data_IF_968810700857
#
_entry.id   IF_968810700857
#
_cell.length_a   1.000
_cell.length_b   1.000
_cell.length_c   1.000
_cell.angle_alpha   90.00
_cell.angle_beta   90.00
_cell.angle_gamma   90.00
#
_symmetry.space_group_name_H-M   'P 1'
#
loop_
_entity.id
_entity.type
_entity.pdbx_description
1 polymer ?
#
# COMPACT_ATOMS: atom_id res chain seq x y z
N UNK A 1 -2.71 20.03 15.98
CA UNK A 1 -3.50 18.94 15.76
C UNK A 1 -2.70 17.67 14.38
N UNK A 2 -1.47 16.93 15.05
CA UNK A 2 -0.67 16.36 13.93
C UNK A 2 -2.10 15.36 13.11
N UNK A 3 -1.36 15.71 11.51
CA UNK A 3 -1.88 14.35 11.16
C UNK A 3 -1.72 13.07 11.56
N UNK A 4 -2.48 11.90 11.85
CA UNK A 4 -2.05 10.54 12.20
C UNK A 4 -1.58 9.92 10.42
N UNK A 5 -0.42 9.77 11.11
CA UNK A 5 0.00 9.00 9.71
C UNK A 5 -0.64 7.44 10.11
N UNK A 6 -1.48 6.69 8.95
CA UNK A 6 -2.93 5.35 9.28
C UNK A 6 -2.11 5.21 8.07
N UNK A 7 -1.34 3.60 7.92
CA UNK A 7 -0.96 2.47 7.16
C UNK A 7 -2.49 2.23 6.21
N UNK A 8 -2.20 3.12 5.00
CA UNK A 8 -3.08 2.74 4.00
C UNK A 8 -3.37 1.17 3.60
N UNK A 9 -3.07 0.45 4.09
CA UNK A 9 -3.52 -1.13 4.01
C UNK A 9 -3.98 -1.92 5.37
N UNK A 10 -3.39 -1.58 6.47
CA UNK A 10 -3.91 -2.06 7.30
C UNK A 10 -4.65 -1.03 8.74
N UNK A 11 -4.18 -0.03 8.56
CA UNK A 11 -4.72 1.51 9.86
C UNK A 11 -3.75 0.97 11.20
N UNK A 12 -2.67 0.52 10.63
CA UNK A 12 -1.73 0.86 11.48
C UNK A 12 -1.13 2.04 11.94
N UNK A 13 -0.59 2.87 12.85
CA UNK A 13 -0.03 4.28 13.25
C UNK A 13 1.29 4.01 13.43
N UNK A 14 1.94 2.92 13.88
CA UNK A 14 2.79 2.29 14.09
C UNK A 14 4.43 2.72 12.57
N UNK A 15 5.26 3.56 13.26
CA UNK A 15 6.16 3.59 12.20
C UNK A 15 5.92 3.53 10.65
N UNK A 16 4.97 4.46 10.44
CA UNK A 16 4.54 4.80 8.78
C UNK A 16 4.80 5.67 8.49
N UNK A 17 5.75 5.33 7.15
CA UNK A 17 6.17 5.94 6.04
C UNK A 17 5.75 5.97 4.77
N UNK A 18 6.07 7.17 3.86
CA UNK A 18 5.79 7.95 2.98
C UNK A 18 6.29 7.02 1.81
N UNK A 19 5.87 5.84 0.98
CA UNK A 19 5.99 4.84 0.22
C UNK A 19 5.72 4.96 -1.26
N UNK A 20 6.70 5.85 -2.33
CA UNK A 20 6.37 5.72 -3.74
C UNK A 20 5.88 4.27 -4.62
N UNK A 21 4.55 4.09 -4.98
CA UNK A 21 4.74 2.93 -5.35
C UNK A 21 4.32 2.69 -6.70
N UNK A 22 4.49 2.20 -7.59
CA UNK A 22 4.82 2.01 -9.04
C UNK A 22 3.89 0.99 -9.75
N UNK A 23 4.11 -0.33 -9.09
CA UNK A 23 3.40 -1.83 -8.65
C UNK A 23 1.97 -1.92 -9.10
N UNK A 24 1.01 -0.59 -9.51
CA UNK A 24 -0.12 -0.52 -8.83
C UNK A 24 -1.07 -0.54 -10.33
N UNK A 25 -2.38 -1.57 -10.34
CA UNK A 25 -2.39 -1.97 -11.69
C UNK A 25 -4.16 -1.70 -11.73
N UNK A 26 -4.75 -0.74 -12.56
CA UNK A 26 -3.81 -0.59 -14.05
C UNK A 26 -2.65 0.28 -13.95
N UNK A 27 -1.75 0.09 -14.42
CA UNK A 27 -0.21 0.55 -14.30
C UNK A 27 -0.60 1.89 -14.52
N UNK A 28 -0.61 2.99 -13.63
CA UNK A 28 -0.81 4.46 -14.40
C UNK A 28 0.14 5.05 -14.39
N UNK A 29 0.00 6.32 -15.17
CA UNK A 29 0.69 7.18 -15.73
C UNK A 29 1.67 7.75 -14.35
N UNK A 30 1.21 7.66 -13.45
CA UNK A 30 1.87 8.88 -12.48
C UNK A 30 2.10 7.98 -11.57
N UNK A 31 3.25 7.92 -10.51
CA UNK A 31 3.46 7.20 -9.45
C UNK A 31 2.26 7.66 -8.00
N UNK A 32 2.16 6.62 -7.26
CA UNK A 32 1.25 6.89 -6.04
C UNK A 32 2.13 6.91 -4.59
N UNK A 33 2.21 7.99 -4.17
CA UNK A 33 2.16 8.24 -2.87
C UNK A 33 1.12 7.24 -1.78
N UNK A 34 1.72 6.46 -0.83
CA UNK A 34 0.90 5.51 -0.44
C UNK A 34 1.82 5.67 1.71
N UNK A 35 0.99 5.38 2.17
CA UNK A 35 1.35 5.38 4.01
C UNK A 35 1.40 3.93 4.26
N UNK A 36 2.91 3.30 4.68
CA UNK A 36 2.81 1.98 5.07
C UNK A 36 3.52 1.96 5.86
N UNK A 37 3.05 1.22 7.21
CA UNK A 37 4.00 0.59 7.92
C UNK A 37 4.84 -0.40 7.43
N UNK A 38 6.08 -0.82 8.78
CA UNK A 38 7.07 -2.01 8.07
C UNK A 38 6.67 -2.74 7.81
N UNK A 39 5.43 -3.91 8.01
CA UNK A 39 5.32 -4.58 7.31
C UNK A 39 4.63 -5.33 6.06
N UNK A 40 3.89 -3.93 5.51
CA UNK A 40 2.94 -3.81 4.34
C UNK A 40 4.22 -3.19 3.42
N UNK A 41 4.90 -2.49 3.75
CA UNK A 41 6.16 -2.20 3.11
C UNK A 41 6.78 -3.58 2.53
N UNK A 42 7.57 -4.25 3.65
CA UNK A 42 8.17 -5.40 3.19
C UNK A 42 6.93 -6.33 2.06
N UNK A 43 5.77 -6.76 2.99
CA UNK A 43 4.66 -7.44 1.77
C UNK A 43 5.00 -6.85 0.50
N UNK A 44 4.71 -5.80 0.05
CA UNK A 44 5.21 -4.68 -0.79
C UNK A 44 6.28 -5.05 -1.86
N UNK A 45 7.39 -5.22 -0.91
CA UNK A 45 8.75 -5.45 -1.46
C UNK A 45 8.92 -6.73 -1.89
N UNK A 46 8.51 -7.90 -0.72
CA UNK A 46 8.46 -8.77 -1.17
C UNK A 46 7.40 -10.06 -2.63
N UNK A 47 6.75 -8.83 -2.68
CA UNK A 47 5.95 -8.94 -3.88
C UNK A 47 4.58 -9.97 -3.26
N UNK A 48 4.78 -9.90 -2.45
CA UNK A 48 3.20 -10.73 -1.15
C UNK A 48 2.25 -9.68 -1.38
N UNK A 49 2.20 -8.74 -1.94
CA UNK A 49 0.74 -7.73 -1.49
C UNK A 49 1.06 -6.88 -2.65
N UNK A 50 -0.41 -7.01 -3.77
CA UNK A 50 -0.79 -6.00 -4.83
C UNK A 50 -1.55 -5.13 -4.61
N UNK A 51 -1.07 -3.74 -5.32
CA UNK A 51 -2.16 -2.43 -5.59
C UNK A 51 -2.93 -2.51 -6.42
N UNK A 52 -3.93 -2.00 -6.14
CA UNK A 52 -4.93 -2.36 -7.22
C UNK A 52 -5.75 -0.71 -7.63
N UNK A 53 -6.30 -0.11 -8.62
CA UNK A 53 -7.04 1.41 -8.51
C UNK A 53 -8.45 0.58 -8.42
N UNK A 54 -9.20 0.94 -8.07
CA UNK A 54 -10.52 0.93 -8.11
C UNK A 54 -11.53 1.88 -9.50
N UNK A 55 -12.85 1.11 -9.93
CA UNK A 55 -13.34 1.95 -10.59
C UNK A 55 -13.49 3.65 -10.38
N UNK A 56 -13.27 3.52 -9.01
CA UNK A 56 -13.53 5.22 -8.11
C UNK A 56 -11.91 5.73 -8.19
N UNK A 57 -11.21 5.16 -8.27
CA UNK A 57 -9.58 5.69 -8.03
C UNK A 57 -9.06 5.39 -6.36
N UNK A 58 -9.87 4.78 -5.90
CA UNK A 58 -8.93 4.11 -4.35
C UNK A 58 -8.30 3.02 -5.07
N UNK A 59 -7.00 3.57 -3.77
CA UNK A 59 -5.98 2.14 -3.79
C UNK A 59 -6.75 1.17 -2.86
N UNK A 60 -6.54 0.05 -3.80
CA UNK A 60 -6.77 -1.45 -2.67
C UNK A 60 -5.48 -2.32 -2.46
N UNK A 61 -5.68 -2.80 -1.28
CA UNK A 61 -3.88 -3.67 -0.74
C UNK A 61 -4.76 -4.97 -1.06
N UNK A 62 -3.74 -6.11 -1.43
CA UNK A 62 -4.10 -6.93 -1.63
C UNK A 62 -3.12 -8.25 -0.90
N UNK A 63 -3.02 -8.09 -0.25
CA UNK A 63 -2.10 -9.15 0.58
C UNK A 63 -2.73 -10.80 0.03
N UNK A 64 -1.30 -11.27 -0.55
CA UNK A 64 -1.55 -12.39 -1.05
C UNK A 64 -1.08 -13.72 0.36
N UNK A 65 -2.25 -14.08 0.29
CA UNK A 65 -2.51 -15.44 1.26
C UNK A 65 -1.53 -16.61 0.59
N UNK A 66 -0.10 -16.90 1.38
CA UNK A 66 0.57 -18.19 0.54
C UNK A 66 -0.48 -19.16 1.01
N UNK A 67 -1.27 -19.64 -0.07
CA UNK A 67 -2.03 -20.80 0.16
C UNK A 67 -0.69 -22.11 0.70
N UNK A 68 -1.17 -22.89 1.53
CA UNK A 68 -0.11 -23.56 2.03
C UNK A 68 -0.06 -24.88 1.04
#
# INVERSE_FOLDING_TARGET
MGLDRICSSCGSTESVEIETVTNVMPQPQEMFPVLLCPKCKKALQSKTMDIVIDQNGNLSFIVKKKTP
#
